data_IF_464440700293
#
_entry.id   IF_464440700293
#
_cell.length_a   1.000
_cell.length_b   1.000
_cell.length_c   1.000
_cell.angle_alpha   90.00
_cell.angle_beta   90.00
_cell.angle_gamma   90.00
#
_symmetry.space_group_name_H-M   'P 1'
#
loop_
_entity.id
_entity.type
_entity.pdbx_description
1 polymer ?
#
# COMPACT_ATOMS: atom_id res chain seq x y z
N UNK A 1 10.74 -4.96 -13.49
CA UNK A 1 9.34 -6.20 -14.57
C UNK A 1 8.13 -5.61 -13.66
N UNK A 2 7.64 -5.54 -14.48
CA UNK A 2 6.43 -4.92 -13.83
C UNK A 2 5.42 -6.18 -13.06
N UNK A 3 4.75 -6.38 -12.62
CA UNK A 3 3.90 -7.18 -12.06
C UNK A 3 2.74 -8.24 -12.90
N UNK A 4 2.36 -7.39 -13.76
CA UNK A 4 1.89 -7.83 -15.23
C UNK A 4 2.51 -8.65 -15.97
N UNK A 5 3.87 -8.83 -15.98
CA UNK A 5 4.56 -9.88 -16.92
C UNK A 5 5.30 -11.19 -15.79
N UNK A 6 4.68 -11.36 -14.74
CA UNK A 6 4.37 -12.48 -13.95
C UNK A 6 3.30 -13.32 -14.17
N UNK A 7 3.60 -14.93 -14.62
CA UNK A 7 3.08 -15.97 -14.85
C UNK A 7 1.93 -16.22 -13.02
N UNK A 8 0.69 -16.24 -13.62
CA UNK A 8 0.00 -16.61 -12.31
C UNK A 8 -0.18 -15.28 -11.47
N UNK A 9 0.32 -14.10 -11.76
CA UNK A 9 -0.42 -13.25 -10.98
C UNK A 9 -1.37 -12.46 -11.78
N UNK A 10 -2.56 -12.46 -10.83
CA UNK A 10 -4.15 -11.99 -11.44
C UNK A 10 -4.43 -10.72 -11.03
N UNK A 11 -3.72 -10.54 -9.80
CA UNK A 11 -3.76 -9.06 -9.45
C UNK A 11 -3.00 -8.61 -8.12
N UNK A 12 -3.29 -6.92 -7.58
CA UNK A 12 -2.62 -6.14 -6.63
C UNK A 12 -3.89 -5.74 -5.82
N UNK A 13 -3.17 -5.79 -4.58
CA UNK A 13 -3.99 -5.24 -3.73
C UNK A 13 -3.26 -3.88 -3.28
N UNK A 14 -3.74 -2.91 -3.61
CA UNK A 14 -3.43 -1.01 -2.65
C UNK A 14 -3.55 -1.09 -1.18
N UNK A 15 -2.22 -1.40 -0.34
CA UNK A 15 -2.58 -1.21 1.26
C UNK A 15 -1.91 -0.18 2.03
N UNK A 16 -2.90 1.09 1.21
CA UNK A 16 -2.51 2.88 1.95
C UNK A 16 -1.64 2.23 3.72
N UNK A 17 -0.84 2.97 3.59
CA UNK A 17 -0.03 3.01 4.92
C UNK A 17 -0.62 3.83 5.79
N UNK A 18 -0.82 3.02 7.08
CA UNK A 18 -1.09 3.64 8.57
C UNK A 18 -0.21 3.87 9.43
N UNK A 19 -0.54 4.57 10.69
CA UNK A 19 0.19 4.53 11.82
C UNK A 19 -0.74 3.54 12.81
N UNK A 20 -1.18 2.33 12.43
CA UNK A 20 -1.97 2.18 13.93
C UNK A 20 -0.88 0.76 14.68
N UNK A 21 0.79 0.75 14.59
CA UNK A 21 1.13 0.15 15.53
C UNK A 21 2.03 0.74 16.22
N UNK A 22 2.09 2.39 16.15
CA UNK A 22 2.61 3.35 16.93
C UNK A 22 2.76 2.58 18.80
N UNK A 23 1.50 2.25 19.25
CA UNK A 23 1.72 1.98 20.61
C UNK A 23 2.73 1.02 20.91
N UNK A 24 2.65 -0.56 19.81
CA UNK A 24 3.55 -1.32 19.72
C UNK A 24 5.06 -1.03 19.83
N UNK A 25 5.60 0.19 19.48
CA UNK A 25 6.77 0.46 19.28
C UNK A 25 6.90 0.86 20.47
N UNK A 26 6.21 2.13 20.80
CA UNK A 26 6.53 2.84 22.40
C UNK A 26 6.26 1.52 23.76
N UNK A 27 5.97 0.55 23.33
CA UNK A 27 5.83 -0.51 24.44
C UNK A 27 7.26 -1.37 24.66
N UNK A 28 7.45 -1.63 23.53
CA UNK A 28 8.96 -2.31 23.44
C UNK A 28 10.15 -1.15 23.48
N UNK A 29 9.68 -0.25 23.65
CA UNK A 29 11.02 0.89 23.52
C UNK A 29 11.68 1.01 22.30
N UNK A 30 11.14 1.06 21.47
CA UNK A 30 11.67 0.64 19.88
C UNK A 30 11.00 2.18 19.41
N UNK A 31 12.02 2.92 18.41
CA UNK A 31 11.60 3.74 17.73
C UNK A 31 10.91 3.84 16.10
N UNK A 32 9.81 3.89 15.99
CA UNK A 32 9.17 4.18 14.97
C UNK A 32 9.83 5.07 14.11
N UNK A 33 10.69 4.51 13.35
CA UNK A 33 10.88 5.32 11.59
C UNK A 33 10.17 5.89 11.19
N UNK A 34 8.72 5.44 10.77
CA UNK A 34 7.57 6.14 10.25
C UNK A 34 6.61 6.74 10.47
N UNK A 35 6.91 7.08 11.78
CA UNK A 35 6.06 8.08 13.29
C UNK A 35 5.18 9.28 12.24
N UNK A 36 6.11 10.20 11.95
CA UNK A 36 6.17 10.98 11.00
C UNK A 36 5.01 11.01 9.48
N UNK A 37 4.83 9.40 9.35
CA UNK A 37 4.71 9.48 7.65
C UNK A 37 3.38 9.67 7.45
N UNK A 38 2.94 10.37 7.04
CA UNK A 38 1.24 10.52 7.06
C UNK A 38 0.79 9.69 5.84
N UNK A 39 -0.28 9.35 6.27
CA UNK A 39 -1.19 8.63 5.01
C UNK A 39 -1.60 9.31 3.90
N UNK A 40 -1.58 8.10 2.62
CA UNK A 40 -1.96 8.84 1.56
C UNK A 40 -2.88 9.06 1.14
N UNK A 41 -3.53 10.31 0.54
CA UNK A 41 -4.93 10.80 0.09
C UNK A 41 -5.71 9.67 -0.74
N UNK A 42 -6.72 9.66 -0.54
CA UNK A 42 -7.55 8.59 -1.50
C UNK A 42 -7.30 9.08 -2.94
N UNK A 43 -7.16 10.17 -3.47
CA UNK A 43 -6.81 10.99 -4.84
C UNK A 43 -5.55 9.90 -5.30
N UNK A 44 -4.35 10.03 -4.12
CA UNK A 44 -3.28 9.46 -4.70
C UNK A 44 -3.34 8.63 -4.60
N UNK A 45 -4.04 7.83 -3.82
CA UNK A 45 -4.43 6.23 -4.21
C UNK A 45 -5.44 5.54 -5.44
N UNK A 46 -6.47 6.44 -5.57
CA UNK A 46 -7.44 5.95 -7.08
C UNK A 46 -6.13 6.04 -8.05
N UNK A 47 -5.61 7.07 -8.21
CA UNK A 47 -4.56 6.95 -9.22
C UNK A 47 -3.35 5.90 -9.23
N UNK A 48 -2.72 5.98 -8.19
CA UNK A 48 -2.07 4.73 -8.21
C UNK A 48 -2.95 3.32 -8.65
N UNK A 49 -4.30 3.38 -8.39
CA UNK A 49 -4.75 2.58 -8.40
C UNK A 49 -5.32 2.26 -10.24
N UNK A 50 -6.04 2.89 -11.05
CA UNK A 50 -6.06 3.44 -12.64
C UNK A 50 -4.90 3.21 -13.21
N UNK A 51 -3.59 3.75 -12.70
CA UNK A 51 -2.72 3.53 -13.51
C UNK A 51 -2.18 1.59 -13.52
N UNK A 52 -2.13 1.34 -12.35
CA UNK A 52 -2.21 -0.69 -12.27
C UNK A 52 -3.16 -1.12 -12.73
N UNK A 53 -4.24 -0.85 -13.07
CA UNK A 53 -5.15 -1.46 -13.69
C UNK A 53 -5.01 -1.31 -15.14
N UNK A 54 -4.39 -0.04 -15.41
CA UNK A 54 -4.07 -0.05 -17.15
C UNK A 54 -3.43 -1.17 -18.03
N UNK A 55 -2.55 -2.11 -16.96
CA UNK A 55 -1.49 -3.39 -17.02
C UNK A 55 -2.27 -4.65 -17.24
N UNK A 56 -4.50 -4.47 -17.43
CA UNK A 56 -4.93 -5.67 -17.19
C UNK A 56 -4.92 -6.13 -16.18
N UNK A 57 -4.23 -5.64 -14.87
CA UNK A 57 -4.55 -6.24 -13.38
C UNK A 57 -5.89 -6.12 -12.79
N UNK A 58 -6.15 -7.01 -11.95
CA UNK A 58 -7.61 -6.44 -11.05
C UNK A 58 -6.74 -5.74 -9.47
N UNK A 59 -7.44 -4.38 -9.74
CA UNK A 59 -6.45 -3.85 -8.66
C UNK A 59 -7.57 -3.59 -7.50
N UNK A 60 -7.46 -4.07 -6.04
CA UNK A 60 -8.22 -3.53 -4.79
C UNK A 60 -7.19 -2.88 -4.01
N UNK A 61 -8.52 -1.84 -3.14
CA UNK A 61 -7.90 -0.92 -2.52
C UNK A 61 -8.24 -1.28 -0.94
N UNK A 62 -7.17 -1.50 -0.37
CA UNK A 62 -7.27 -2.51 1.14
C UNK A 62 -6.81 -4.11 1.02
N UNK A 63 -6.87 -5.26 2.16
CA UNK A 63 -7.19 -6.35 1.85
C UNK A 63 -8.17 -6.98 2.44
#
# INVERSE_FOLDING_TARGET
ALASSLPGVIGINILPYHCAAEAKYRNLGLKNHAADVQRPSGDVIASIARHLESYNLEVKIGG
#
